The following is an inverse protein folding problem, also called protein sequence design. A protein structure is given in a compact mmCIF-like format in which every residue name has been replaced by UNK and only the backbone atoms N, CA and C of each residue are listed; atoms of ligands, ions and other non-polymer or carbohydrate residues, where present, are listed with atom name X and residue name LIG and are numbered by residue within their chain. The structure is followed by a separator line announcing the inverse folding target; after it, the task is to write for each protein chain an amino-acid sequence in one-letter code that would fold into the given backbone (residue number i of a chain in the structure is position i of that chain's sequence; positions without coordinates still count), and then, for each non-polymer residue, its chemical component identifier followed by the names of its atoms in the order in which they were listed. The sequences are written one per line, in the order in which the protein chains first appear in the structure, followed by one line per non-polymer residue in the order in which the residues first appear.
data_IF_148584470268
#
_entry.id   IF_148584470268
#
_cell.length_a   1.000
_cell.length_b   1.000
_cell.length_c   1.000
_cell.angle_alpha   90.00
_cell.angle_beta   90.00
_cell.angle_gamma   90.00
#
_symmetry.space_group_name_H-M   'P 1'
#
loop_
_entity.id
_entity.type
_entity.pdbx_description
1 polymer ?
#
# COMPACT_ATOMS: atom_id res chain seq x y z
N UNK A 1 -22.75 15.51 13.34
CA UNK A 1 -22.98 14.22 13.81
C UNK A 1 -24.00 13.33 12.68
N UNK A 2 -23.39 12.17 12.36
CA UNK A 2 -23.92 11.22 11.43
C UNK A 2 -24.55 10.02 12.38
N UNK A 3 -25.47 9.69 11.21
CA UNK A 3 -26.51 8.85 12.43
C UNK A 3 -25.88 7.25 12.08
N UNK A 4 -26.01 6.67 13.50
CA UNK A 4 -25.37 5.16 13.44
C UNK A 4 -26.41 4.11 12.58
N UNK A 5 -26.31 3.67 11.38
CA UNK A 5 -27.56 3.32 10.64
C UNK A 5 -27.07 1.74 10.64
N UNK A 6 -28.01 0.88 11.80
CA UNK A 6 -27.92 -0.46 12.05
C UNK A 6 -28.63 -1.14 10.44
N UNK A 7 -28.80 -0.68 9.44
CA UNK A 7 -29.14 -1.48 8.34
C UNK A 7 -28.13 -2.22 7.86
N UNK A 8 -26.70 -1.52 8.06
CA UNK A 8 -26.23 -1.59 6.44
C UNK A 8 -25.45 -3.44 7.50
N UNK A 9 -25.51 -3.54 8.73
CA UNK A 9 -24.69 -4.67 9.18
C UNK A 9 -25.72 -5.53 8.89
N UNK A 10 -26.86 -5.78 8.65
CA UNK A 10 -27.66 -7.07 8.38
C UNK A 10 -27.78 -6.87 7.04
N UNK A 11 -27.58 -6.12 6.11
CA UNK A 11 -27.19 -6.39 4.41
C UNK A 11 -26.13 -6.86 4.47
N UNK A 12 -24.92 -6.03 4.96
CA UNK A 12 -23.58 -7.22 5.05
C UNK A 12 -23.50 -8.93 5.24
N UNK A 13 -24.30 -9.04 6.69
CA UNK A 13 -23.96 -9.92 6.93
C UNK A 13 -24.83 -11.06 6.23
N UNK A 14 -25.97 -10.57 5.90
CA UNK A 14 -26.92 -11.10 4.41
C UNK A 14 -25.74 -11.31 3.35
N UNK A 15 -24.87 -10.71 2.68
CA UNK A 15 -24.05 -10.69 1.77
C UNK A 15 -22.75 -11.57 2.14
N UNK A 16 -22.68 -11.20 3.01
CA UNK A 16 -20.94 -12.30 3.84
C UNK A 16 -21.85 -13.77 3.82
N UNK A 17 -23.13 -14.21 3.73
CA UNK A 17 -23.36 -15.88 3.86
C UNK A 17 -23.40 -16.02 2.50
N UNK A 18 -23.79 -15.38 1.28
CA UNK A 18 -23.53 -15.60 -0.43
C UNK A 18 -22.92 -15.02 -0.40
N UNK A 19 -21.62 -15.89 -0.50
CA UNK A 19 -20.28 -15.40 -1.10
C UNK A 19 -20.10 -14.61 -2.54
N UNK A 20 -21.09 -15.47 -3.32
CA UNK A 20 -21.16 -15.37 -4.80
C UNK A 20 -22.02 -13.93 -5.15
N UNK A 21 -22.83 -13.80 -4.10
CA UNK A 21 -23.33 -12.37 -4.35
C UNK A 21 -22.56 -11.07 -4.11
N UNK A 22 -21.51 -11.25 -3.01
CA UNK A 22 -20.88 -10.59 -3.25
C UNK A 22 -19.54 -9.56 -4.16
N UNK A 23 -19.33 -11.26 -4.74
CA UNK A 23 -18.17 -10.61 -6.03
C UNK A 23 -18.76 -10.01 -7.16
N UNK A 24 -20.47 -10.53 -7.48
CA UNK A 24 -21.04 -9.45 -8.47
C UNK A 24 -21.30 -8.21 -7.95
N UNK A 25 -21.90 -7.55 -6.55
CA UNK A 25 -22.02 -6.23 -6.58
C UNK A 25 -20.70 -5.80 -6.68
N UNK A 26 -19.30 -6.08 -6.56
CA UNK A 26 -18.20 -5.58 -6.51
C UNK A 26 -17.63 -5.42 -7.94
N UNK A 27 -18.23 -6.17 -9.08
CA UNK A 27 -18.40 -5.92 -10.20
C UNK A 27 -19.20 -5.09 -11.02
N UNK A 28 -20.00 -4.66 -9.75
CA UNK A 28 -21.38 -3.54 -10.75
C UNK A 28 -21.14 -2.27 -11.26
N UNK A 29 -21.44 -1.67 -11.80
CA UNK A 29 -21.70 -0.24 -12.00
C UNK A 29 -22.15 0.36 -11.12
N UNK A 30 -22.91 -0.06 -10.14
CA UNK A 30 -23.31 0.81 -9.00
C UNK A 30 -22.46 0.91 -7.95
N UNK A 31 -21.79 2.16 -8.22
CA UNK A 31 -20.69 2.80 -6.93
C UNK A 31 -21.03 2.96 -5.94
N UNK A 32 -22.18 3.70 -5.56
CA UNK A 32 -22.82 3.48 -4.45
C UNK A 32 -23.36 2.43 -3.71
N UNK A 33 -24.10 1.63 -3.84
CA UNK A 33 -24.07 0.07 -3.50
C UNK A 33 -22.77 -0.23 -3.04
N UNK A 34 -21.48 -0.39 -3.82
CA UNK A 34 -19.93 -0.59 -3.80
C UNK A 34 -19.72 0.13 -2.63
N UNK A 35 -19.55 1.25 -2.47
CA UNK A 35 -19.42 2.98 -1.38
C UNK A 35 -19.78 1.71 0.07
N UNK A 36 -21.29 1.50 0.16
CA UNK A 36 -22.05 1.41 1.48
C UNK A 36 -21.91 -0.25 1.82
N UNK A 37 -21.38 -1.40 0.59
CA UNK A 37 -20.52 -2.19 1.26
C UNK A 37 -19.70 -2.16 1.94
N UNK A 38 -18.58 -1.37 1.22
CA UNK A 38 -17.27 -0.87 2.03
C UNK A 38 -17.08 -0.05 3.29
N UNK A 39 -18.06 0.62 3.67
CA UNK A 39 -18.60 1.78 4.24
C UNK A 39 -18.60 0.84 5.69
N UNK A 40 -19.68 -0.51 5.02
CA UNK A 40 -20.21 -1.48 6.18
C UNK A 40 -18.96 -2.66 6.83
N UNK A 41 -18.14 -2.96 5.83
CA UNK A 41 -17.06 -3.60 6.78
C UNK A 41 -15.92 -2.68 7.37
N UNK A 42 -15.75 -1.48 7.06
CA UNK A 42 -14.85 -0.51 7.94
C UNK A 42 -15.39 -0.46 9.30
N UNK A 43 -17.04 -1.13 9.27
CA UNK A 43 -17.43 -1.19 10.65
C UNK A 43 -17.47 -2.24 11.32
N UNK A 44 -17.63 -3.12 11.03
CA UNK A 44 -17.31 -4.60 11.51
C UNK A 44 -16.20 -5.27 11.98
N UNK A 45 -15.85 -6.39 12.82
CA UNK A 45 -14.75 -7.00 13.90
C UNK A 45 -13.78 -7.46 12.67
N UNK A 46 -12.90 -7.30 12.86
CA UNK A 46 -11.92 -7.52 11.71
C UNK A 46 -11.60 -9.00 11.40
N UNK A 47 -11.51 -9.33 12.42
CA UNK A 47 -11.38 -11.07 13.07
C UNK A 47 -12.72 -11.96 11.70
N UNK A 48 -13.82 -11.37 11.64
CA UNK A 48 -14.99 -11.85 11.14
C UNK A 48 -15.22 -11.53 9.71
N UNK A 49 -13.79 -10.93 9.25
CA UNK A 49 -13.80 -10.57 7.48
C UNK A 49 -13.20 -11.31 6.63
N UNK A 50 -14.26 -12.20 6.12
CA UNK A 50 -13.75 -13.20 5.30
C UNK A 50 -12.32 -12.98 4.38
N UNK A 51 -11.49 -13.43 4.48
CA UNK A 51 -9.94 -13.42 3.58
C UNK A 51 -10.65 -13.22 1.62
N UNK A 52 -11.34 -14.08 1.38
CA UNK A 52 -12.05 -13.71 -0.13
C UNK A 52 -13.01 -12.19 -0.62
N UNK A 53 -12.60 -11.59 0.59
CA UNK A 53 -13.47 -10.22 0.29
C UNK A 53 -12.41 -9.56 0.34
N UNK A 54 -11.25 -9.31 0.58
CA UNK A 54 -10.45 -8.76 0.40
C UNK A 54 -9.66 -8.94 -0.78
N UNK A 55 -9.39 -9.90 -1.40
CA UNK A 55 -9.67 -10.79 -2.84
C UNK A 55 -10.27 -9.86 -3.90
N UNK A 56 -11.47 -9.81 -3.43
CA UNK A 56 -12.23 -9.30 -4.14
C UNK A 56 -12.18 -7.51 -4.42
N UNK A 57 -11.85 -7.16 -3.05
CA UNK A 57 -11.53 -6.00 -3.42
C UNK A 57 -10.46 -5.03 -3.45
N UNK A 58 -9.10 -6.07 -3.33
CA UNK A 58 -8.20 -5.90 -4.73
C UNK A 58 -8.25 -6.06 -6.19
N UNK A 59 -9.45 -7.35 -6.31
CA UNK A 59 -10.02 -7.08 -7.88
C UNK A 59 -10.05 -5.78 -8.86
N UNK A 60 -11.11 -4.96 -7.53
CA UNK A 60 -11.50 -3.90 -8.71
C UNK A 60 -11.01 -3.34 -8.99
N UNK A 61 -11.28 -3.12 -10.74
CA UNK A 61 -10.96 -2.42 -11.95
C UNK A 61 -11.09 -1.15 -11.70
N UNK A 62 -10.37 -0.18 -10.94
CA UNK A 62 -10.51 1.02 -11.02
C UNK A 62 -9.76 2.04 -12.10
N UNK A 63 -9.86 1.99 -13.33
CA UNK A 63 -9.47 1.94 -13.83
C UNK A 63 -8.68 3.33 -14.38
N UNK A 64 -9.07 4.46 -13.99
CA UNK A 64 -8.39 5.89 -13.94
C UNK A 64 -8.15 7.29 -12.94
N UNK A 65 -7.24 6.13 -11.96
CA UNK A 65 -6.82 6.94 -10.95
C UNK A 65 -5.36 7.66 -11.36
N UNK A 66 -4.62 7.75 -12.79
CA UNK A 66 -3.77 7.79 -12.70
C UNK A 66 -3.86 9.52 -13.72
N UNK A 67 -5.28 9.99 -14.01
CA UNK A 67 -5.45 11.63 -14.46
C UNK A 67 -6.18 12.12 -13.18
N UNK A 68 -6.35 12.04 -11.86
CA UNK A 68 -6.55 13.23 -10.90
C UNK A 68 -5.45 13.71 -10.19
N UNK A 69 -4.33 13.43 -11.13
CA UNK A 69 -3.73 14.41 -9.95
C UNK A 69 -3.25 16.05 -9.88
N UNK A 70 -3.61 16.53 -10.77
CA UNK A 70 -4.01 18.18 -11.32
C UNK A 70 -4.78 18.69 -11.16
N UNK A 71 -6.45 18.97 -10.74
CA UNK A 71 -7.46 19.76 -10.91
C UNK A 71 -8.26 19.89 -9.12
N UNK A 72 -8.42 18.56 -8.47
CA UNK A 72 -9.56 18.72 -7.35
C UNK A 72 -8.58 19.08 -6.25
N UNK A 73 -7.62 18.75 -6.06
CA UNK A 73 -6.65 19.21 -4.64
C UNK A 73 -6.57 20.83 -3.91
N UNK A 74 -6.85 21.96 -4.84
CA UNK A 74 -6.61 22.99 -4.59
C UNK A 74 -7.70 23.28 -3.65
N UNK A 75 -9.12 22.46 -4.03
CA UNK A 75 -10.65 23.18 -3.57
C UNK A 75 -10.97 22.84 -1.98
N UNK A 76 -10.38 21.54 -1.73
CA UNK A 76 -11.19 21.13 -0.36
C UNK A 76 -10.36 21.53 1.05
N UNK A 77 -8.71 21.73 0.64
CA UNK A 77 -7.64 21.40 1.84
C UNK A 77 -7.64 23.17 2.14
N UNK A 78 -8.30 24.20 1.02
CA UNK A 78 -8.45 25.46 2.10
C UNK A 78 -9.92 25.78 2.42
N UNK A 79 -10.44 25.09 2.61
CA UNK A 79 -11.97 25.19 3.29
C UNK A 79 -11.74 24.72 4.85
N UNK A 80 -10.98 23.89 5.04
CA UNK A 80 -10.87 23.03 6.17
C UNK A 80 -9.25 24.05 7.47
N UNK A 81 -8.51 24.91 6.89
CA UNK A 81 -7.33 25.09 7.60
C UNK A 81 -8.08 26.42 8.01
N UNK A 82 -8.91 27.38 7.03
CA UNK A 82 -9.11 28.70 6.83
C UNK A 82 -10.47 28.34 8.62
N UNK A 83 -10.55 27.50 9.06
CA UNK A 83 -11.76 27.05 10.07
C UNK A 83 -10.93 26.92 11.08
N UNK A 84 -9.90 25.65 11.06
CA UNK A 84 -8.94 25.60 12.21
C UNK A 84 -8.11 26.96 12.79
N UNK A 85 -7.14 27.62 11.68
CA UNK A 85 -6.51 28.75 11.77
C UNK A 85 -7.64 29.57 12.73
N UNK A 86 -8.49 30.40 11.97
CA UNK A 86 -9.66 31.28 13.12
C UNK A 86 -10.23 30.49 14.55
N UNK A 87 -10.15 29.05 15.13
CA UNK A 87 -10.13 28.61 16.13
C UNK A 87 -8.99 28.75 16.74
N UNK A 88 -7.73 28.73 16.57
CA UNK A 88 -6.63 29.02 17.16
C UNK A 88 -6.25 30.43 17.88
N UNK A 89 -6.80 31.36 17.34
CA UNK A 89 -6.04 32.61 17.91
C UNK A 89 -4.81 33.29 17.05
N UNK A 90 -4.03 32.27 17.13
CA UNK A 90 -2.71 32.46 16.40
C UNK A 90 -2.50 34.03 14.95
N UNK A 91 -2.64 34.78 15.35
CA UNK A 91 -2.12 35.86 14.11
C UNK A 91 -0.83 35.32 14.07
N UNK A 92 -0.42 35.18 12.59
CA UNK A 92 1.20 35.61 12.71
C UNK A 92 1.29 35.21 11.25
N UNK A 93 1.91 36.42 10.18
CA UNK A 93 2.30 35.99 8.87
C UNK A 93 1.59 35.52 7.66
N UNK A 94 0.43 35.99 7.18
CA UNK A 94 0.08 36.11 5.43
C UNK A 94 1.22 35.96 5.00
N UNK A 95 1.39 34.83 3.93
CA UNK A 95 2.14 35.04 2.59
C UNK A 95 1.74 36.39 2.02
N UNK A 96 2.15 37.24 1.36
CA UNK A 96 2.08 38.27 0.85
C UNK A 96 1.32 37.63 -0.84
N UNK A 97 -0.04 37.68 -0.77
CA UNK A 97 -0.67 37.72 -1.58
C UNK A 97 -1.56 38.78 -2.07
N UNK A 98 -1.28 39.14 -3.28
CA UNK A 98 -1.55 40.34 -4.44
C UNK A 98 -3.31 40.35 -3.59
N UNK A 99 -3.61 41.11 -2.66
CA UNK A 99 -4.93 41.85 -2.62
C UNK A 99 -5.73 42.41 -3.96
N UNK A 100 -6.47 41.50 -4.34
CA UNK A 100 -7.13 42.09 -5.16
C UNK A 100 -8.63 41.02 -4.81
N UNK A 101 -9.59 40.91 -3.71
CA UNK A 101 -10.61 40.99 -3.59
C UNK A 101 -11.57 41.84 -3.48
N UNK A 102 -12.14 41.88 -4.73
CA UNK A 102 -12.92 43.17 -5.30
C UNK A 102 -14.38 42.41 -4.64
N UNK A 103 -14.84 43.05 -3.79
CA UNK A 103 -15.83 42.94 -3.35
C UNK A 103 -16.94 43.22 -4.03
N UNK A 104 -17.59 42.07 -4.48
CA UNK A 104 -18.42 41.75 -5.13
C UNK A 104 -20.17 41.93 -4.50
N UNK A 105 -20.74 42.60 -5.18
CA UNK A 105 -22.31 43.19 -4.66
C UNK A 105 -22.97 42.05 -4.50
N UNK A 106 -24.34 42.19 -3.72
CA UNK A 106 -25.48 41.05 -3.21
C UNK A 106 -25.37 40.60 -4.54
N UNK A 107 -26.21 41.71 -5.26
CA UNK A 107 -26.27 41.21 -6.98
C UNK A 107 -25.49 40.63 -7.93
N UNK A 108 -24.12 40.84 -7.96
CA UNK A 108 -23.32 40.20 -8.66
C UNK A 108 -23.05 38.68 -8.02
N UNK A 109 -22.75 38.30 -6.45
CA UNK A 109 -23.01 37.29 -5.98
C UNK A 109 -24.21 36.16 -6.41
N UNK A 110 -25.50 37.01 -6.58
CA UNK A 110 -26.69 36.19 -7.36
C UNK A 110 -26.37 35.71 -8.77
N UNK A 111 -25.86 36.75 -9.06
CA UNK A 111 -25.55 36.68 -10.96
C UNK A 111 -24.51 35.47 -11.26
N UNK A 112 -23.74 35.52 -9.95
CA UNK A 112 -22.29 34.49 -10.07
C UNK A 112 -22.52 32.96 -9.65
N UNK A 113 -23.84 32.99 -9.13
CA UNK A 113 -24.47 31.44 -8.51
C UNK A 113 -25.74 30.86 -9.92
N UNK A 114 -25.75 31.87 -10.37
CA UNK A 114 -26.72 31.43 -11.61
C UNK A 114 -26.02 31.23 -12.69
N UNK A 115 -25.10 31.68 -13.13
CA UNK A 115 -23.81 31.43 -13.96
C UNK A 115 -22.94 30.09 -13.23
N UNK A 116 -22.96 29.67 -11.99
CA UNK A 116 -22.58 28.72 -11.84
C UNK A 116 -23.51 27.62 -11.99
N UNK A 117 -25.13 27.52 -11.57
CA UNK A 117 -25.83 26.88 -12.21
C UNK A 117 -26.09 26.58 -14.01
N UNK A 118 -25.80 27.66 -14.24
CA UNK A 118 -26.14 27.43 -15.76
C UNK A 118 -25.00 26.32 -16.25
N UNK A 119 -23.85 26.99 -15.75
CA UNK A 119 -22.76 26.31 -16.10
C UNK A 119 -22.79 24.80 -15.86
N UNK A 120 -23.05 24.64 -15.02
CA UNK A 120 -23.40 23.18 -14.39
C UNK A 120 -24.10 22.27 -15.09
N UNK A 121 -25.57 23.20 -15.48
CA UNK A 121 -26.36 22.51 -16.66
C UNK A 121 -25.81 21.69 -17.73
N UNK A 122 -25.02 23.43 -18.20
CA UNK A 122 -24.09 22.59 -19.49
C UNK A 122 -23.25 21.82 -19.50
N UNK A 123 -21.94 21.53 -18.88
CA UNK A 123 -21.70 20.28 -18.11
C UNK A 123 -21.88 19.23 -18.02
N UNK A 124 -23.66 19.03 -17.70
CA UNK A 124 -24.51 17.83 -17.57
C UNK A 124 -25.02 17.39 -18.64
N UNK A 125 -25.36 18.38 -19.37
CA UNK A 125 -25.83 18.25 -21.02
C UNK A 125 -24.60 17.62 -21.75
N UNK A 126 -23.14 18.17 -21.59
CA UNK A 126 -22.05 17.94 -22.55
C UNK A 126 -21.92 16.34 -21.57
N UNK A 127 -22.16 15.99 -20.45
CA UNK A 127 -22.08 14.29 -20.38
C UNK A 127 -20.52 14.68 -19.15
N UNK A 128 -19.96 15.67 -19.32
CA UNK A 128 -18.72 15.71 -18.57
C UNK A 128 -18.86 15.44 -17.25
N UNK A 129 -19.38 16.03 -16.64
CA UNK A 129 -20.18 16.09 -14.99
C UNK A 129 -20.81 14.80 -14.67
N UNK A 130 -20.53 13.78 -15.65
CA UNK A 130 -21.66 12.44 -14.92
C UNK A 130 -19.95 11.29 -15.04
N UNK A 131 -18.70 12.18 -15.51
CA UNK A 131 -17.61 11.07 -15.58
C UNK A 131 -16.97 11.45 -14.36
N UNK A 132 -16.74 13.15 -13.76
CA UNK A 132 -16.36 13.74 -12.94
C UNK A 132 -16.76 13.02 -11.75
N UNK A 133 -18.27 13.22 -11.59
CA UNK A 133 -18.56 12.25 -10.66
C UNK A 133 -18.81 11.07 -10.40
N UNK A 134 -18.29 10.39 -11.41
CA UNK A 134 -18.15 8.87 -11.21
C UNK A 134 -16.63 8.02 -10.77
N UNK A 135 -15.46 9.76 -10.98
CA UNK A 135 -14.25 9.15 -10.79
C UNK A 135 -14.79 9.78 -8.92
N UNK A 136 -15.37 10.78 -8.68
CA UNK A 136 -15.06 10.98 -7.39
C UNK A 136 -16.22 10.36 -6.31
N UNK A 137 -16.68 9.12 -6.81
CA UNK A 137 -17.31 7.86 -6.02
C UNK A 137 -16.59 6.57 -6.37
N UNK A 138 -15.38 6.88 -7.27
CA UNK A 138 -14.11 5.71 -7.32
C UNK A 138 -13.10 6.32 -6.21
N UNK A 139 -13.22 7.53 -5.94
CA UNK A 139 -12.32 7.76 -5.54
C UNK A 139 -12.75 7.07 -3.60
N UNK A 140 -14.15 7.58 -3.40
CA UNK A 140 -14.46 7.76 -2.25
C UNK A 140 -14.07 5.92 -2.06
N UNK A 141 -14.95 4.88 -3.43
CA UNK A 141 -14.73 3.57 -3.07
C UNK A 141 -13.22 3.79 -2.17
N UNK A 142 -12.18 3.56 -3.24
CA UNK A 142 -10.71 3.50 -2.68
C UNK A 142 -9.73 4.26 -1.63
N UNK A 143 -10.97 5.26 -1.00
CA UNK A 143 -10.35 5.93 0.50
C UNK A 143 -11.04 5.12 1.29
N UNK A 144 -12.08 4.29 1.49
CA UNK A 144 -13.33 3.85 1.97
C UNK A 144 -12.27 1.99 2.18
N UNK A 145 -11.55 1.63 1.21
CA UNK A 145 -10.75 0.49 1.25
C UNK A 145 -9.30 1.15 1.80
N UNK A 146 -8.68 1.62 1.20
CA UNK A 146 -7.70 2.30 2.31
C UNK A 146 -7.75 2.33 3.40
N UNK A 147 -8.80 2.94 3.93
CA UNK A 147 -9.20 3.26 5.42
C UNK A 147 -9.34 1.50 5.74
N UNK A 148 -9.85 0.85 5.36
CA UNK A 148 -9.86 -0.72 5.89
C UNK A 148 -8.97 -1.61 6.02
N UNK A 149 -7.82 -1.06 5.04
CA UNK A 149 -6.80 -1.56 4.77
C UNK A 149 -5.33 -1.14 6.16
N UNK A 150 -6.10 0.16 6.80
CA UNK A 150 -5.32 1.15 7.36
C UNK A 150 -5.96 0.47 9.54
N UNK A 151 -6.87 -0.09 8.75
CA UNK A 151 -7.91 -0.51 10.23
C UNK A 151 -7.17 -1.83 11.01
N UNK A 152 -6.86 -2.98 9.72
CA UNK A 152 -6.33 -3.95 9.87
C UNK A 152 -4.40 -3.77 10.36
N UNK A 153 -4.10 -2.52 9.57
CA UNK A 153 -2.73 -2.85 9.65
C UNK A 153 -2.28 -1.87 11.23
N UNK A 154 -3.52 -1.37 11.99
CA UNK A 154 -3.37 -0.77 12.99
C UNK A 154 -2.96 -1.41 14.35
N UNK A 155 -3.71 -2.76 14.05
CA UNK A 155 -3.49 -3.87 15.19
C UNK A 155 -1.77 -3.66 15.81
N UNK A 156 -1.63 -3.67 17.06
CA UNK A 156 -0.54 -3.50 17.79
C UNK A 156 0.11 -4.56 18.58
N UNK A 157 -0.58 -5.53 19.00
CA UNK A 157 -0.60 -6.31 20.01
C UNK A 157 -0.68 -8.16 19.19
N UNK A 158 0.42 -8.97 20.08
CA UNK A 158 0.72 -9.94 19.40
C UNK A 158 -0.93 -10.62 18.79
N UNK A 159 -1.62 -10.85 19.91
CA UNK A 159 -2.63 -11.43 19.74
C UNK A 159 -3.62 -10.85 19.13
N UNK A 160 -4.04 -8.98 18.90
CA UNK A 160 -4.56 -8.69 17.65
C UNK A 160 -4.23 -9.23 16.68
N UNK A 161 -2.77 -9.14 15.92
CA UNK A 161 -2.20 -9.69 14.89
C UNK A 161 -2.59 -11.22 14.16
N UNK A 162 -2.61 -12.26 15.24
CA UNK A 162 -2.89 -12.93 15.04
C UNK A 162 -4.51 -13.78 14.49
N UNK A 163 -5.31 -13.03 15.23
CA UNK A 163 -6.83 -12.70 14.41
C UNK A 163 -6.91 -12.17 13.62
N UNK A 164 -5.88 -11.28 12.90
CA UNK A 164 -5.80 -11.07 11.41
C UNK A 164 -4.34 -11.32 10.14
N UNK A 165 -4.20 -11.93 11.02
CA UNK A 165 -2.84 -12.16 9.92
C UNK A 165 -3.08 -12.75 8.71
N UNK A 166 -4.22 -13.47 8.93
CA UNK A 166 -4.69 -13.99 7.53
C UNK A 166 -5.34 -13.27 6.67
N UNK A 167 -5.19 -12.04 6.62
CA UNK A 167 -5.56 -10.82 6.06
C UNK A 167 -4.63 -9.90 5.31
N UNK A 168 -3.59 -9.99 6.28
CA UNK A 168 -2.18 -8.88 6.00
C UNK A 168 -1.26 -8.85 5.08
N UNK A 169 -1.17 -10.06 4.60
CA UNK A 169 -0.81 -10.21 2.47
C UNK A 169 -1.19 -9.84 2.12
N UNK A 170 -2.77 -9.60 1.74
CA UNK A 170 -3.80 -9.39 1.11
C UNK A 170 -3.31 -7.37 1.20
N UNK A 171 -3.70 -7.03 2.45
CA UNK A 171 -3.69 -5.82 2.43
C UNK A 171 -2.44 -4.91 2.09
N UNK A 172 -1.77 -5.99 2.07
CA UNK A 172 0.26 -5.11 1.51
C UNK A 172 0.01 -4.93 0.07
N UNK A 173 -0.65 -6.43 -0.69
CA UNK A 173 -0.52 -6.34 -1.99
C UNK A 173 -1.41 -4.98 -2.52
N UNK A 174 -2.79 -4.94 -1.72
CA UNK A 174 -3.83 -3.74 -1.78
C UNK A 174 -2.92 -2.63 -1.84
N UNK A 175 -1.89 -2.21 -0.82
CA UNK A 175 -1.36 -1.11 -0.64
C UNK A 175 -0.50 -0.87 -1.99
N UNK A 176 -0.03 -1.32 -2.25
CA UNK A 176 0.69 -1.75 -3.69
C UNK A 176 -0.38 -0.52 -4.67
N UNK A 177 -1.29 -1.30 -4.83
CA UNK A 177 -2.23 -1.11 -5.86
C UNK A 177 -2.55 0.07 -5.55
N UNK A 178 -3.14 0.81 -4.30
CA UNK A 178 -3.42 2.29 -3.83
C UNK A 178 -2.35 2.72 -3.60
N UNK A 179 -1.19 2.59 -4.02
CA UNK A 179 -0.05 3.62 -4.33
C UNK A 179 -0.38 5.08 -4.85
N UNK A 180 -0.82 5.06 -6.13
CA UNK A 180 -1.27 6.56 -6.48
C UNK A 180 -2.32 7.44 -5.65
N UNK A 181 -2.85 7.13 -4.51
CA UNK A 181 -3.54 7.71 -4.12
C UNK A 181 -3.52 7.65 -2.45
N UNK A 182 -2.32 7.31 -2.14
CA UNK A 182 -1.66 7.17 -0.85
C UNK A 182 -1.35 8.83 -0.66
N UNK A 183 -1.58 9.48 0.34
CA UNK A 183 -1.17 10.87 0.40
C UNK A 183 0.30 10.66 1.45
N UNK A 184 0.87 11.69 1.32
CA UNK A 184 2.37 11.85 2.11
C UNK A 184 2.27 12.13 2.79
N UNK A 185 1.24 12.69 3.97
CA UNK A 185 1.15 12.61 5.48
C UNK A 185 0.43 11.04 5.70
N UNK A 186 0.54 10.50 5.15
CA UNK A 186 -0.31 8.78 5.37
C UNK A 186 1.07 8.01 5.48
N UNK A 187 1.96 8.08 4.78
CA UNK A 187 2.86 7.45 4.58
C UNK A 187 3.96 6.98 5.61
N UNK A 188 3.73 8.04 6.35
CA UNK A 188 4.79 7.95 7.55
C UNK A 188 4.52 6.83 8.71
N UNK A 189 2.97 6.88 9.04
CA UNK A 189 1.89 6.18 9.27
C UNK A 189 1.76 4.73 8.86
N UNK A 190 1.82 4.60 7.59
CA UNK A 190 1.87 3.06 6.69
C UNK A 190 3.45 2.32 7.15
N UNK A 191 4.49 3.43 6.94
CA UNK A 191 6.01 3.15 7.37
C UNK A 191 6.16 2.29 8.82
N UNK A 192 5.32 2.73 9.76
CA UNK A 192 5.12 2.72 11.18
C UNK A 192 4.28 1.48 11.62
N UNK A 193 3.76 1.44 11.29
CA UNK A 193 2.39 0.16 11.15
C UNK A 193 2.89 -0.94 10.41
N UNK A 194 3.49 -0.91 9.44
CA UNK A 194 4.51 -1.74 8.57
C UNK A 194 5.83 -2.61 9.08
N UNK A 195 6.33 -1.60 9.51
CA UNK A 195 7.79 -2.24 10.34
C UNK A 195 7.31 -2.55 11.39
N UNK A 196 6.14 -2.36 12.49
CA UNK A 196 5.90 -3.42 13.39
C UNK A 196 5.72 -4.53 13.05
N UNK A 197 4.85 -4.65 12.03
CA UNK A 197 4.11 -5.78 11.45
C UNK A 197 5.38 -6.97 11.14
N UNK A 198 6.58 -6.36 10.29
CA UNK A 198 7.90 -7.21 10.24
C UNK A 198 8.73 -7.91 11.17
N UNK A 199 8.60 -6.43 12.42
CA UNK A 199 9.09 -7.25 13.40
C UNK A 199 8.43 -7.99 14.03
N UNK A 200 7.07 -8.26 13.92
CA UNK A 200 6.54 -9.53 14.65
C UNK A 200 6.63 -10.92 14.33
N UNK A 201 6.34 -12.27 14.92
CA UNK A 201 6.27 -13.14 14.43
C UNK A 201 4.87 -13.44 13.68
N UNK A 202 5.24 -12.89 12.47
CA UNK A 202 4.28 -13.65 11.64
C UNK A 202 5.04 -14.10 10.52
N UNK A 203 4.25 -14.92 9.38
CA UNK A 203 4.93 -15.64 8.62
C UNK A 203 5.31 -14.80 7.44
N UNK A 204 6.88 -15.95 6.58
CA UNK A 204 7.55 -14.93 6.31
C UNK A 204 7.05 -14.32 4.51
N UNK A 205 6.02 -14.91 4.46
CA UNK A 205 5.48 -14.49 2.90
C UNK A 205 4.66 -12.69 3.48
N UNK A 206 4.02 -13.01 4.44
CA UNK A 206 3.57 -11.65 4.98
C UNK A 206 4.40 -10.91 5.11
N UNK A 207 5.66 -11.07 5.40
CA UNK A 207 6.82 -9.53 5.80
C UNK A 207 7.44 -9.58 4.64
N UNK A 208 7.29 -9.89 3.21
CA UNK A 208 7.79 -9.93 2.21
C UNK A 208 7.14 -8.88 1.03
N UNK A 209 5.88 -9.36 1.46
CA UNK A 209 4.58 -8.73 1.25
C UNK A 209 4.86 -7.17 1.43
N UNK A 210 4.72 -7.09 2.54
CA UNK A 210 5.14 -5.36 3.71
C UNK A 210 6.35 -4.96 3.11
N UNK A 211 7.29 -5.61 3.07
CA UNK A 211 8.78 -5.11 2.30
C UNK A 211 8.40 -4.54 1.40
N UNK A 212 7.89 -5.15 0.10
CA UNK A 212 7.30 -4.69 -1.06
C UNK A 212 6.44 -3.55 -1.11
N UNK A 213 5.86 -4.02 -0.21
CA UNK A 213 4.77 -2.68 0.24
C UNK A 213 5.57 -1.21 0.09
N UNK A 214 6.02 -0.82 1.29
CA UNK A 214 7.07 -0.13 1.59
C UNK A 214 7.77 0.46 0.12
N UNK A 215 8.66 -1.10 -0.12
CA UNK A 215 9.87 -0.47 -1.65
C UNK A 215 8.99 0.13 -2.65
N UNK A 216 7.52 -0.11 -2.96
CA UNK A 216 6.40 0.71 -3.57
C UNK A 216 5.71 1.69 -3.59
N UNK A 217 5.87 2.33 -1.87
CA UNK A 217 5.03 3.39 -1.91
C UNK A 217 5.66 4.62 -1.58
N UNK A 218 6.99 4.16 -1.61
CA UNK A 218 7.75 5.28 -1.79
C UNK A 218 9.22 5.07 -2.31
N UNK A 219 8.83 4.62 -4.03
CA UNK A 219 9.97 4.39 -4.97
C UNK A 219 10.48 5.30 -5.50
N UNK A 220 9.58 6.55 -5.64
CA UNK A 220 9.81 8.14 -6.47
C UNK A 220 9.49 8.78 -5.23
N UNK A 221 10.18 8.80 -3.72
CA UNK A 221 10.19 9.09 -2.23
C UNK A 221 11.48 9.36 -2.22
N UNK A 222 12.28 10.63 -1.54
CA UNK A 222 13.57 10.08 -0.67
C UNK A 222 13.28 10.01 0.72
N UNK A 223 13.58 8.43 0.88
CA UNK A 223 13.20 7.93 2.01
C UNK A 223 14.32 7.16 2.58
N UNK A 224 14.81 7.06 3.97
CA UNK A 224 16.00 6.94 4.59
C UNK A 224 15.44 5.01 4.55
N UNK A 225 16.26 4.16 3.61
CA UNK A 225 16.23 2.81 3.35
C UNK A 225 16.94 1.91 4.66
N UNK A 226 17.41 2.50 5.61
CA UNK A 226 18.35 2.24 6.62
C UNK A 226 17.46 0.90 7.05
N UNK A 227 16.58 1.30 7.34
CA UNK A 227 15.56 0.65 8.59
C UNK A 227 14.83 -0.78 7.54
N UNK A 228 14.06 -0.38 6.53
CA UNK A 228 14.00 -1.12 5.49
C UNK A 228 14.95 -2.01 5.49
N UNK A 229 16.16 -2.10 5.12
CA UNK A 229 17.26 -2.52 4.49
C UNK A 229 17.77 -3.91 6.16
N UNK A 230 17.56 -3.36 7.07
CA UNK A 230 17.96 -4.04 8.35
C UNK A 230 17.13 -4.95 8.42
N UNK A 231 15.52 -4.48 8.65
CA UNK A 231 14.48 -5.09 8.49
C UNK A 231 14.37 -7.05 7.81
N UNK A 232 14.74 -6.25 6.37
CA UNK A 232 15.34 -7.43 5.57
C UNK A 232 16.32 -8.10 6.09
N UNK A 233 17.22 -7.72 6.12
CA UNK A 233 18.30 -8.72 6.26
C UNK A 233 18.05 -9.91 7.76
N UNK A 234 17.04 -9.03 9.02
CA UNK A 234 16.70 -10.11 9.79
C UNK A 234 15.61 -11.19 9.63
N UNK A 235 15.08 -10.44 8.20
CA UNK A 235 13.95 -11.82 8.25
C UNK A 235 14.99 -12.45 7.14
N UNK A 236 15.88 -12.37 6.44
CA UNK A 236 16.72 -13.25 5.73
C UNK A 236 17.76 -14.49 6.64
N UNK A 237 17.78 -13.55 7.85
CA UNK A 237 18.61 -14.70 9.12
C UNK A 237 17.66 -15.65 9.67
N UNK A 238 16.47 -15.30 10.21
CA UNK A 238 15.27 -15.87 10.65
C UNK A 238 15.23 -16.84 9.69
N UNK A 239 15.31 -16.98 8.01
CA UNK A 239 14.56 -17.88 7.47
C UNK A 239 15.67 -18.81 7.49
N UNK A 240 16.78 -18.21 7.60
CA UNK A 240 18.72 -19.16 7.36
C UNK A 240 18.49 -20.24 8.00
N UNK A 241 18.00 -19.83 9.98
CA UNK A 241 17.95 -20.51 10.77
C UNK A 241 16.60 -21.63 11.23
N UNK A 242 15.89 -20.90 10.34
CA UNK A 242 14.01 -22.19 10.57
C UNK A 242 13.62 -22.67 8.89
N UNK A 243 14.96 -23.13 8.14
CA UNK A 243 14.55 -23.29 6.51
C UNK A 243 13.67 -24.66 6.37
N UNK A 244 13.57 -25.45 7.84
CA UNK A 244 12.55 -26.79 7.64
C UNK A 244 11.46 -26.30 7.40
N UNK A 245 10.97 -24.98 8.01
CA UNK A 245 9.59 -24.50 8.09
C UNK A 245 8.72 -24.31 6.34
N UNK A 246 9.85 -23.88 4.90
CA UNK A 246 9.68 -23.19 3.77
C UNK A 246 10.29 -24.37 3.08
N UNK A 247 10.65 -25.99 3.44
CA UNK A 247 11.01 -26.89 3.20
C UNK A 247 10.21 -27.57 1.70
N UNK A 248 8.94 -27.41 2.14
CA UNK A 248 7.81 -27.47 1.27
C UNK A 248 7.68 -26.41 -0.13
N UNK A 249 8.75 -26.85 -1.15
CA UNK A 249 9.13 -26.47 -2.33
C UNK A 249 7.86 -25.10 -2.82
N UNK A 250 8.01 -24.18 -2.09
CA UNK A 250 7.19 -22.90 -2.28
C UNK A 250 7.74 -22.11 -3.16
N UNK A 251 7.91 -22.49 -4.61
CA UNK A 251 8.67 -21.33 -5.49
C UNK A 251 8.33 -20.50 -5.59
N UNK A 252 6.35 -19.76 -5.63
CA UNK A 252 6.07 -18.48 -5.01
C UNK A 252 6.62 -17.42 -3.97
N UNK A 253 6.84 -18.33 -2.63
CA UNK A 253 7.67 -18.01 -1.65
C UNK A 253 9.01 -17.19 -2.43
N UNK A 254 9.47 -18.37 -3.07
CA UNK A 254 11.33 -17.76 -4.05
C UNK A 254 11.20 -16.74 -5.04
N UNK A 255 10.18 -16.94 -6.05
CA UNK A 255 9.98 -15.39 -6.48
C UNK A 255 9.34 -14.44 -5.76
N UNK A 256 8.81 -14.19 -4.68
CA UNK A 256 8.44 -12.99 -3.97
C UNK A 256 9.63 -12.72 -3.42
N UNK A 257 10.72 -13.53 -2.65
CA UNK A 257 11.95 -12.93 -1.80
C UNK A 257 12.59 -12.40 -3.00
N UNK A 258 12.83 -13.37 -4.31
CA UNK A 258 13.63 -12.51 -5.50
C UNK A 258 13.26 -11.11 -5.92
N UNK A 259 11.63 -10.61 -5.72
CA UNK A 259 11.48 -9.44 -6.28
C UNK A 259 11.38 -8.48 -5.33
N UNK A 260 11.21 -9.17 -3.70
CA UNK A 260 11.49 -7.89 -2.90
C UNK A 260 13.22 -7.78 -3.15
N UNK A 261 13.74 -8.65 -3.02
CA UNK A 261 15.61 -8.55 -2.90
C UNK A 261 15.88 -7.56 -4.12
N UNK A 262 15.37 -7.77 -5.33
CA UNK A 262 15.41 -7.23 -6.61
C UNK A 262 15.09 -5.86 -6.59
N UNK A 263 13.73 -5.08 -5.57
CA UNK A 263 13.28 -4.19 -5.88
C UNK A 263 14.09 -3.49 -4.66
N UNK A 264 14.38 -4.12 -3.49
CA UNK A 264 15.55 -3.12 -2.43
C UNK A 264 16.84 -2.84 -3.23
N UNK A 265 17.16 -4.10 -3.56
CA UNK A 265 18.95 -4.02 -3.88
C UNK A 265 18.97 -3.07 -5.43
N UNK A 266 18.32 -3.42 -6.58
CA UNK A 266 18.95 -2.87 -7.94
C UNK A 266 17.50 -1.46 -8.16
N UNK A 267 16.45 -1.68 -7.61
CA UNK A 267 15.61 -0.49 -8.12
C UNK A 267 15.93 0.81 -7.08
N UNK A 268 16.44 0.71 -5.92
CA UNK A 268 16.36 1.34 -4.71
C UNK A 268 18.31 2.07 -5.33
N UNK A 269 18.91 1.23 -6.10
CA UNK A 269 20.33 1.12 -6.15
C UNK A 269 21.38 1.31 -4.62
N UNK A 270 21.19 0.45 -3.69
CA UNK A 270 22.12 0.64 -2.66
C UNK A 270 23.52 0.41 -2.83
N UNK A 271 24.08 1.70 -1.91
CA UNK A 271 25.70 0.86 -2.15
C UNK A 271 26.29 -0.16 -1.96
N UNK A 272 27.09 -0.70 -2.47
CA UNK A 272 27.77 -2.14 -2.58
C UNK A 272 27.86 -2.55 -1.04
N UNK A 273 29.08 -1.79 -0.78
CA UNK A 273 29.01 -2.35 1.20
C UNK A 273 27.92 -2.97 1.50
N UNK A 274 26.72 -2.36 1.47
CA UNK A 274 25.42 -2.45 1.70
C UNK A 274 24.23 -3.49 1.71
N UNK A 275 25.03 -4.36 0.14
CA UNK A 275 24.96 -5.37 -0.78
C UNK A 275 25.31 -6.50 -0.19
N UNK A 276 26.88 -6.50 0.14
CA UNK A 276 27.50 -8.06 0.41
C UNK A 276 26.53 -8.80 1.88
N UNK A 277 26.29 -8.14 2.94
CA UNK A 277 25.35 -8.60 3.61
C UNK A 277 24.24 -9.65 3.41
N UNK A 278 23.78 -9.16 2.09
CA UNK A 278 22.58 -9.65 1.91
C UNK A 278 23.26 -10.89 0.68
N UNK A 279 23.86 -10.38 -0.04
CA UNK A 279 24.59 -12.00 -0.97
C UNK A 279 25.03 -13.17 -0.02
N UNK A 280 25.48 -12.57 1.07
CA UNK A 280 26.16 -14.06 1.64
C UNK A 280 24.59 -14.34 2.91
N UNK A 281 23.92 -13.55 2.93
CA UNK A 281 22.37 -14.80 3.50
C UNK A 281 22.05 -15.43 2.34
N UNK A 282 21.69 -14.76 1.15
CA UNK A 282 21.02 -15.44 -0.08
C UNK A 282 21.99 -16.32 -0.30
N UNK A 283 23.52 -16.69 -0.33
CA UNK A 283 24.68 -17.98 -0.54
C UNK A 283 24.32 -19.00 0.29
N UNK A 284 24.03 -18.56 1.81
CA UNK A 284 23.60 -19.50 2.70
C UNK A 284 22.27 -19.83 2.34
N UNK A 285 21.07 -19.68 2.29
CA UNK A 285 20.06 -19.94 1.88
C UNK A 285 19.91 -21.09 0.44
N UNK A 286 20.37 -20.58 -0.68
CA UNK A 286 20.59 -21.53 -1.77
C UNK A 286 21.52 -22.71 -1.51
N UNK A 287 22.42 -22.56 -0.25
CA UNK A 287 23.50 -23.59 0.07
C UNK A 287 22.36 -24.71 0.76
N UNK A 288 21.82 -24.15 1.55
CA UNK A 288 20.08 -24.88 2.76
C UNK A 288 19.42 -25.04 1.45
N UNK A 289 19.21 -24.67 0.63
CA UNK A 289 17.94 -25.26 0.11
C UNK A 289 17.97 -24.28 -1.35
N UNK A 290 18.56 -25.56 -2.49
CA UNK A 290 18.75 -24.78 -3.87
C UNK A 290 17.54 -24.19 -4.47
N UNK A 291 17.22 -23.31 -4.84
CA UNK A 291 16.46 -22.54 -6.16
C UNK A 291 17.47 -21.74 -7.02
N UNK A 292 16.72 -21.89 -8.12
CA UNK A 292 17.53 -21.49 -9.25
C UNK A 292 17.37 -20.05 -9.42
N UNK A 293 15.97 -19.80 -9.31
CA UNK A 293 15.68 -18.06 -8.73
C UNK A 293 16.43 -17.31 -7.83
N UNK A 294 17.01 -18.14 -7.04
CA UNK A 294 17.80 -17.01 -6.14
C UNK A 294 19.30 -17.30 -6.35
N UNK A 295 19.95 -18.19 -6.64
CA UNK A 295 20.72 -18.36 -7.56
C UNK A 295 21.02 -17.33 -8.58
N UNK A 296 20.23 -17.05 -9.55
CA UNK A 296 20.00 -16.34 -10.71
C UNK A 296 19.83 -14.95 -9.95
N UNK A 297 19.90 -14.46 -9.13
CA UNK A 297 19.65 -13.20 -8.26
C UNK A 297 21.09 -12.69 -7.83
N UNK A 298 21.57 -13.94 -7.24
CA UNK A 298 23.28 -13.83 -6.50
C UNK A 298 24.18 -13.34 -7.87
N UNK A 299 24.17 -14.26 -9.00
CA UNK A 299 24.15 -13.97 -10.16
C UNK A 299 24.47 -12.51 -10.35
N UNK A 300 23.17 -12.00 -10.75
CA UNK A 300 22.99 -10.55 -11.30
C UNK A 300 23.28 -9.56 -10.06
N UNK A 301 23.01 -9.84 -8.64
CA UNK A 301 23.86 -9.18 -7.84
C UNK A 301 25.45 -9.14 -7.71
N UNK A 302 25.90 -9.74 -8.07
CA UNK A 302 27.63 -9.81 -8.27
C UNK A 302 28.01 -9.20 -9.62
N UNK A 303 27.70 -9.42 -10.38
CA UNK A 303 27.08 -8.40 -11.93
C UNK A 303 27.27 -7.11 -11.72
N UNK A 304 26.21 -6.73 -11.06
CA UNK A 304 25.54 -5.38 -11.26
C UNK A 304 26.74 -4.67 -10.53
N UNK A 305 27.00 -4.92 -9.26
CA UNK A 305 27.81 -4.61 -8.07
C UNK A 305 29.60 -4.26 -7.99
N UNK A 306 29.80 -5.58 -9.31
CA UNK A 306 31.20 -5.73 -9.66
C UNK A 306 31.64 -6.11 -8.41
N UNK A 307 31.08 -7.33 -7.37
CA UNK A 307 31.34 -7.84 -6.28
C UNK A 307 32.54 -8.90 -6.09
N UNK A 308 33.63 -9.15 -6.09
CA UNK A 308 34.54 -9.94 -6.20
C UNK A 308 34.60 -10.36 -4.93
N UNK A 309 34.16 -12.05 -3.99
CA UNK A 309 34.39 -12.42 -3.14
C UNK A 309 35.56 -13.52 -3.11
N UNK A 310 35.99 -13.50 -4.09
CA UNK A 310 36.82 -14.76 -3.96
C UNK A 310 38.35 -14.58 -3.22
N UNK A 311 38.32 -13.08 -2.37
CA UNK A 311 38.93 -12.54 -1.52
C UNK A 311 39.01 -12.74 0.25
N UNK A 312 37.41 -12.79 0.65
CA UNK A 312 37.67 -12.96 1.69
C UNK A 312 37.29 -13.79 3.10
N UNK A 313 36.80 -13.10 4.20
CA UNK A 313 36.36 -14.62 5.42
C UNK A 313 34.87 -15.27 4.99
N UNK A 314 34.46 -14.72 3.86
CA UNK A 314 32.89 -15.43 3.85
C UNK A 314 33.18 -17.11 2.29
N UNK A 315 34.84 -17.45 2.27
CA UNK A 315 35.26 -17.88 1.51
C UNK A 315 34.51 -19.52 1.77
N UNK A 316 34.44 -19.47 2.71
CA UNK A 316 33.25 -20.95 3.33
C UNK A 316 32.02 -20.84 2.61
N UNK A 317 31.38 -20.36 2.78
CA UNK A 317 29.83 -20.07 2.19
C UNK A 317 30.00 -19.95 0.79
N UNK A 318 30.49 -19.48 0.34
CA UNK A 318 31.21 -19.73 -1.69
C UNK A 318 31.61 -20.41 -2.29
N UNK A 319 32.45 -21.23 -0.91
CA UNK A 319 33.03 -22.25 -1.24
C UNK A 319 31.60 -23.37 -1.39
N UNK A 320 30.80 -23.75 -0.48
CA UNK A 320 29.98 -24.36 -0.43
C UNK A 320 28.70 -24.52 -1.34
N UNK A 321 28.49 -22.83 -1.51
CA UNK A 321 27.67 -22.72 -2.42
C UNK A 321 28.33 -23.22 -4.05
N UNK A 322 28.70 -22.68 -4.39
CA UNK A 322 29.94 -22.97 -5.36
C UNK A 322 29.85 -24.34 -6.05
N UNK A 323 30.02 -25.52 -4.52
CA UNK A 323 29.86 -27.14 -4.92
C UNK A 323 28.68 -27.63 -5.21
N UNK A 324 27.44 -26.70 -4.43
CA UNK A 324 26.22 -27.36 -4.90
C UNK A 324 25.78 -26.44 -6.04
N UNK A 325 25.87 -25.47 -6.64
CA UNK A 325 25.79 -25.16 -8.05
C UNK A 325 26.45 -26.12 -9.31
N UNK A 326 27.97 -26.31 -9.07
CA UNK A 326 28.38 -26.84 -9.98
C UNK A 326 28.68 -28.32 -9.90
N UNK A 327 27.70 -29.13 -8.81
CA UNK A 327 28.04 -30.56 -8.67
C UNK A 327 26.75 -30.47 -9.45
N UNK A 328 26.26 -30.12 -10.39
CA UNK A 328 24.68 -30.46 -11.73
C UNK A 328 25.40 -30.38 -12.29
#
# INVERSE_FOLDING_TARGET
DFPKFPHNQKLIAHLLKFNHNFKDILKSNELELIFKVITGLNNMELEKIPRNILEYLIEINIKDYLIVKDQFMTGYFYEKTDKFLKSQGKKNEKPEKINEITKMSKMDKKEEKIRKKLEKNRLIDEGELSEEMRKAQELKICNGILKLFLLILKTASEEEIKKVEHLLDLVFIGLRKLQPIVKDDLLSGIKLMTFSIIQKKVNYITRFHAILAILTLFEKKSIDMKGIRDLTLVVLADISKNITDITNNNQDFFKLLNKAIRSLLLVQMLPSKEVTPFLNYLMLLCSLTYSPLISGLILELKEFYEIDQTNDENSFVESVYRKMYYLK
#
